data_IF_202384050803
#
_entry.id   IF_202384050803
#
_cell.length_a   1.000
_cell.length_b   1.000
_cell.length_c   1.000
_cell.angle_alpha   90.00
_cell.angle_beta   90.00
_cell.angle_gamma   90.00
#
_symmetry.space_group_name_H-M   'P 1'
#
loop_
_entity.id
_entity.type
_entity.pdbx_description
1 polymer ?
#
# COMPACT_ATOMS: atom_id res chain seq x y z
N UNK A 1 11.42 -10.82 -18.50
CA UNK A 1 11.50 -9.15 -18.16
C UNK A 1 10.19 -8.80 -17.69
N UNK A 2 10.36 -8.36 -15.78
CA UNK A 2 9.58 -8.33 -14.94
C UNK A 2 8.81 -7.16 -15.25
N UNK A 3 7.57 -7.26 -15.58
CA UNK A 3 6.61 -6.10 -15.52
C UNK A 3 5.21 -5.99 -14.81
N UNK A 4 6.50 -6.61 -13.41
CA UNK A 4 5.69 -6.26 -11.85
C UNK A 4 5.26 -4.34 -11.70
N UNK A 5 4.11 -3.96 -11.40
CA UNK A 5 3.90 -2.77 -10.93
C UNK A 5 3.21 -2.91 -9.79
N UNK A 6 3.93 -2.03 -9.20
CA UNK A 6 3.26 -1.66 -7.29
C UNK A 6 2.54 -0.27 -7.23
N UNK A 7 1.49 0.19 -7.16
CA UNK A 7 1.45 1.39 -6.64
C UNK A 7 0.02 1.47 -5.26
N UNK A 8 1.07 2.13 -4.28
CA UNK A 8 0.50 2.54 -3.05
C UNK A 8 -0.03 3.71 -2.58
N UNK A 9 -1.28 4.50 -2.51
CA UNK A 9 -1.45 5.75 -1.64
C UNK A 9 -2.06 5.67 -0.20
N UNK A 10 -1.47 6.21 0.51
CA UNK A 10 -2.36 6.27 1.92
C UNK A 10 -2.49 7.36 2.40
N UNK A 11 -3.55 8.02 2.71
CA UNK A 11 -3.51 9.54 3.53
C UNK A 11 -4.95 10.05 3.87
N UNK A 12 -4.97 11.25 4.29
CA UNK A 12 -6.15 11.93 4.70
C UNK A 12 -6.43 13.08 4.50
N UNK A 13 -7.58 13.95 4.98
CA UNK A 13 -7.27 15.22 4.26
C UNK A 13 -6.58 16.04 4.86
N UNK A 14 -6.41 15.69 5.90
CA UNK A 14 -5.28 16.70 6.42
C UNK A 14 -3.63 16.82 6.69
N UNK A 15 -3.91 15.53 6.46
CA UNK A 15 -2.47 14.73 6.51
C UNK A 15 -1.39 14.07 4.91
N UNK A 16 -1.88 14.65 4.22
CA UNK A 16 -1.67 14.60 2.31
C UNK A 16 -1.38 13.33 2.60
N UNK A 17 -0.66 13.29 1.24
CA UNK A 17 -0.30 11.26 0.69
C UNK A 17 0.63 11.03 0.59
N UNK A 18 0.60 9.71 1.42
CA UNK A 18 1.95 8.77 1.31
C UNK A 18 1.89 8.42 -0.31
N UNK A 19 2.67 8.18 -1.25
CA UNK A 19 2.45 7.43 -2.22
C UNK A 19 3.63 6.33 -2.55
N UNK A 20 3.79 5.47 -3.12
CA UNK A 20 4.58 4.42 -3.36
C UNK A 20 4.60 3.72 -4.71
N UNK A 21 5.36 3.93 -5.65
CA UNK A 21 5.55 3.37 -6.85
C UNK A 21 6.92 2.33 -6.98
N UNK A 22 6.46 1.28 -7.89
CA UNK A 22 7.85 0.41 -8.29
C UNK A 22 6.93 -0.09 -9.67
N UNK A 23 8.46 -0.14 -10.22
CA UNK A 23 8.14 -0.24 -12.07
C UNK A 23 9.55 -0.48 -12.19
N UNK A 24 9.68 -1.57 -13.31
CA UNK A 24 11.56 -1.48 -14.06
C UNK A 24 12.46 -2.01 -12.57
N UNK A 25 12.04 -2.30 -11.54
CA UNK A 25 13.03 -2.51 -10.64
C UNK A 25 13.84 -1.76 -9.39
N UNK A 26 12.55 -0.63 -10.14
CA UNK A 26 13.03 1.11 -9.06
C UNK A 26 11.67 1.07 -7.97
N UNK A 27 11.93 1.64 -6.99
CA UNK A 27 10.90 2.03 -6.24
C UNK A 27 11.00 2.95 -6.27
N UNK A 28 10.18 4.02 -6.07
CA UNK A 28 10.36 5.77 -5.56
C UNK A 28 9.05 5.80 -4.32
N UNK A 29 9.01 6.68 -3.33
CA UNK A 29 8.11 6.61 -2.79
C UNK A 29 7.95 8.81 -1.90
N UNK A 30 6.89 9.34 -1.87
CA UNK A 30 7.03 10.48 -1.65
C UNK A 30 6.21 11.22 -0.77
N UNK A 31 6.26 12.11 0.21
CA UNK A 31 4.94 12.74 1.13
C UNK A 31 4.77 14.16 -0.13
N UNK A 32 3.05 13.95 -0.24
CA UNK A 32 2.88 15.62 -0.66
C UNK A 32 2.03 16.80 -0.31
N UNK A 33 3.00 16.91 1.32
CA UNK A 33 3.09 17.85 2.53
C UNK A 33 4.29 18.06 3.18
N UNK A 34 4.06 19.53 3.33
CA UNK A 34 5.70 20.01 3.52
C UNK A 34 6.00 19.52 5.09
N UNK A 35 7.73 19.29 5.41
CA UNK A 35 8.53 18.85 4.24
C UNK A 35 8.12 17.99 3.09
N UNK A 36 8.13 18.43 1.83
CA UNK A 36 8.04 17.39 0.85
C UNK A 36 9.11 16.29 0.91
N UNK A 37 8.99 14.88 0.74
CA UNK A 37 9.84 14.31 0.41
C UNK A 37 9.77 13.15 -0.97
N UNK A 38 11.07 12.98 -1.71
CA UNK A 38 10.39 11.95 -2.86
C UNK A 38 11.94 11.00 -2.71
N UNK A 39 11.77 10.10 -2.61
CA UNK A 39 13.14 8.93 -2.86
C UNK A 39 12.88 8.08 -3.84
N UNK A 40 13.85 7.13 -4.48
CA UNK A 40 13.79 6.39 -5.60
C UNK A 40 14.97 5.04 -4.64
N UNK A 41 14.96 4.37 -5.30
CA UNK A 41 15.91 2.85 -4.61
C UNK A 41 15.45 1.84 -5.47
N UNK A 42 16.63 1.44 -6.09
CA UNK A 42 16.79 -0.17 -6.63
C UNK A 42 16.32 -1.14 -5.55
N UNK A 43 15.41 -1.79 -6.48
CA UNK A 43 15.10 -3.20 -5.55
C UNK A 43 15.75 -4.45 -6.27
N UNK A 44 16.18 -5.19 -5.42
CA UNK A 44 16.79 -6.19 -5.41
C UNK A 44 15.98 -7.26 -5.85
N UNK A 45 15.99 -7.97 -7.04
CA UNK A 45 14.87 -8.98 -7.66
C UNK A 45 14.14 -10.27 -6.12
N UNK A 46 15.59 -10.49 -5.40
CA UNK A 46 14.79 -11.17 -4.76
C UNK A 46 13.92 -10.59 -3.28
N UNK A 47 14.53 -9.30 -3.25
CA UNK A 47 13.42 -8.58 -2.42
C UNK A 47 11.65 -8.69 -2.59
N UNK A 48 12.17 -7.95 -4.06
CA UNK A 48 10.61 -8.01 -4.86
C UNK A 48 10.33 -9.46 -4.87
N UNK A 49 10.56 -10.80 -4.55
CA UNK A 49 9.94 -11.96 -4.55
C UNK A 49 9.47 -12.19 -3.25
N UNK A 50 10.24 -11.98 -2.00
CA UNK A 50 9.60 -12.02 -1.02
C UNK A 50 8.34 -10.93 -0.61
N UNK A 51 8.70 -9.92 -1.26
CA UNK A 51 7.40 -9.17 -1.25
C UNK A 51 6.15 -9.72 -1.89
N UNK A 52 5.71 -10.28 -3.24
CA UNK A 52 4.93 -11.04 -3.58
C UNK A 52 4.80 -12.14 -2.68
N UNK A 53 5.73 -12.70 -2.19
CA UNK A 53 5.41 -13.89 -1.24
C UNK A 53 4.23 -13.67 0.11
N UNK A 54 4.24 -12.58 0.13
CA UNK A 54 4.02 -11.93 1.66
C UNK A 54 2.75 -11.43 1.24
N UNK A 55 2.28 -10.86 0.07
CA UNK A 55 1.12 -10.36 -0.45
C UNK A 55 -0.24 -12.08 -0.83
N UNK A 56 0.75 -13.01 -0.93
CA UNK A 56 0.38 -14.68 -1.59
C UNK A 56 -0.53 -14.83 0.69
N UNK A 57 0.60 -14.69 1.27
CA UNK A 57 0.39 -14.61 2.58
C UNK A 57 -0.58 -14.13 2.98
N UNK A 58 -0.75 -12.89 3.25
CA UNK A 58 -1.48 -12.10 3.84
C UNK A 58 -2.78 -12.13 2.83
N UNK A 59 -2.74 -12.85 1.66
CA UNK A 59 -4.72 -12.89 0.89
C UNK A 59 -4.84 -11.68 0.05
N UNK A 60 -3.94 -10.94 -0.67
CA UNK A 60 -3.97 -9.23 -1.27
C UNK A 60 -5.10 -9.89 -2.61
N UNK A 61 -4.87 -10.89 -3.08
CA UNK A 61 -5.20 -11.34 -4.45
C UNK A 61 -6.39 -11.74 -4.48
N UNK A 62 -7.39 -12.05 -2.66
CA UNK A 62 -8.79 -12.64 -2.46
C UNK A 62 -9.61 -11.00 -1.89
N UNK A 63 -8.77 -9.61 -1.79
CA UNK A 63 -9.12 -8.81 -1.43
C UNK A 63 -10.30 -8.50 -2.26
N UNK A 64 -11.26 -7.55 -1.57
CA UNK A 64 -13.00 -6.75 -2.46
C UNK A 64 -11.69 -5.46 -3.13
N UNK A 65 -12.33 -4.91 -4.03
CA UNK A 65 -11.85 -4.25 -4.89
C UNK A 65 -12.56 -2.97 -4.13
N UNK A 66 -13.15 -2.40 -3.29
CA UNK A 66 -13.63 -1.70 -2.30
C UNK A 66 -13.74 -1.85 -1.29
N UNK A 67 -13.71 -0.57 0.10
CA UNK A 67 -13.68 -0.99 1.32
C UNK A 67 -14.06 0.17 1.45
N UNK A 68 -15.37 0.96 2.28
CA UNK A 68 -15.82 2.21 2.51
C UNK A 68 -16.26 2.03 3.90
N UNK A 69 -16.01 2.82 5.01
CA UNK A 69 -17.05 3.32 5.92
C UNK A 69 -17.69 4.97 5.38
N UNK A 70 -19.18 4.79 5.11
CA UNK A 70 -20.26 6.02 4.76
C UNK A 70 -20.32 6.47 5.93
N UNK A 71 -20.21 5.85 6.94
CA UNK A 71 -20.58 6.94 8.25
C UNK A 71 -19.67 8.08 8.73
N UNK A 72 -18.19 7.92 7.60
CA UNK A 72 -16.98 8.80 8.28
C UNK A 72 -16.80 9.42 6.90
N UNK A 73 -16.95 10.93 7.03
CA UNK A 73 -17.19 12.03 5.99
C UNK A 73 -15.37 11.89 5.82
N UNK A 74 -14.66 12.33 6.54
CA UNK A 74 -13.31 12.97 6.52
C UNK A 74 -12.51 11.59 7.07
N UNK A 75 -11.22 11.52 6.88
CA UNK A 75 -10.43 10.25 7.04
C UNK A 75 -9.56 9.89 6.66
N UNK A 76 -8.67 9.23 7.00
CA UNK A 76 -8.22 8.27 5.70
C UNK A 76 -8.71 7.32 4.20
N UNK A 77 -7.62 7.76 3.11
CA UNK A 77 -8.40 6.68 1.92
C UNK A 77 -7.26 6.33 1.82
N UNK A 78 -6.96 5.46 0.93
CA UNK A 78 -5.67 4.40 0.36
C UNK A 78 -6.32 3.61 -1.31
N UNK A 79 -5.62 3.72 -1.61
CA UNK A 79 -5.15 3.25 -2.81
C UNK A 79 -4.59 2.03 -3.40
N UNK A 80 -4.63 0.61 -3.55
CA UNK A 80 -3.69 -0.26 -4.34
C UNK A 80 -3.82 -0.82 -5.87
N UNK A 81 -2.98 -0.47 -6.39
CA UNK A 81 -2.60 -1.22 -8.00
C UNK A 81 -1.49 -2.50 -8.01
N UNK A 82 -1.82 -3.19 -8.36
CA UNK A 82 -0.79 -4.67 -8.59
C UNK A 82 -0.87 -4.96 -9.62
N UNK A 83 0.42 -5.20 -10.21
CA UNK A 83 0.29 -6.20 -11.82
C UNK A 83 1.43 -6.98 -11.49
N UNK A 84 1.31 -8.04 -11.30
CA UNK A 84 2.13 -9.43 -11.42
C UNK A 84 1.72 -10.38 -11.79
N UNK A 85 2.81 -10.97 -13.18
CA UNK A 85 2.42 -12.04 -13.57
C UNK A 85 0.84 -12.81 -14.13
N UNK A 86 0.61 -12.04 -15.20
CA UNK A 86 -0.57 -11.81 -15.47
C UNK A 86 -1.98 -11.16 -14.44
N UNK A 87 -1.26 -10.95 -13.27
CA UNK A 87 -2.60 -10.91 -12.48
C UNK A 87 -2.52 -9.47 -12.39
N UNK A 88 -3.62 -8.92 -11.96
CA UNK A 88 -4.11 -7.41 -11.85
C UNK A 88 -5.23 -7.33 -10.88
N UNK A 89 -4.44 -6.52 -9.39
CA UNK A 89 -5.36 -6.02 -8.80
C UNK A 89 -5.56 -4.57 -8.38
N UNK A 90 -6.91 -3.94 -8.14
CA UNK A 90 -7.04 -2.72 -7.91
C UNK A 90 -8.29 -2.35 -7.07
N UNK A 91 -7.21 -1.82 -6.01
CA UNK A 91 -8.30 -1.50 -4.79
C UNK A 91 -8.51 -0.12 -4.41
N UNK A 92 -9.46 -0.22 -3.59
CA UNK A 92 -9.47 1.66 -3.12
C UNK A 92 -10.34 1.28 -1.60
N UNK A 93 -9.81 2.47 -0.69
CA UNK A 93 -10.65 2.51 0.17
C UNK A 93 -10.71 4.05 0.67
N UNK A 94 -12.07 3.88 1.53
CA UNK A 94 -12.39 4.90 2.34
C UNK A 94 -12.48 4.67 3.71
N UNK A 95 -11.67 4.96 4.64
CA UNK A 95 -11.89 4.92 6.27
C UNK A 95 -12.39 3.54 6.69
N UNK A 96 -11.68 2.31 5.72
CA UNK A 96 -12.17 1.32 6.02
C UNK A 96 -11.05 0.57 5.31
N UNK A 97 -10.95 -0.61 6.30
CA UNK A 97 -9.84 -1.73 5.35
C UNK A 97 -9.72 -2.76 5.90
N UNK A 98 -9.35 -3.59 4.89
CA UNK A 98 -9.62 -5.65 4.99
C UNK A 98 -9.68 -5.91 6.48
N UNK A 99 -10.11 -6.78 6.90
CA UNK A 99 -11.30 -7.37 6.20
C UNK A 99 -12.60 -6.68 6.10
N UNK A 100 -12.78 -5.89 6.90
CA UNK A 100 -13.65 -4.66 6.69
C UNK A 100 -13.51 -4.35 8.43
N UNK A 101 -12.45 -3.68 8.70
CA UNK A 101 -12.32 -2.92 10.16
C UNK A 101 -12.14 -1.49 9.19
N UNK A 102 -12.70 -0.66 10.48
CA UNK A 102 -13.04 0.84 10.16
C UNK A 102 -11.56 1.71 11.22
N UNK A 103 -12.03 2.96 10.41
CA UNK A 103 -10.51 3.67 10.81
C UNK A 103 -10.39 3.69 12.55
N UNK A 104 -11.93 3.58 13.07
CA UNK A 104 -11.68 3.85 14.24
C UNK A 104 -11.36 2.44 15.14
N UNK A 105 -11.31 1.61 14.53
CA UNK A 105 -10.80 -0.26 15.48
C UNK A 105 -9.59 -0.02 15.49
N UNK A 106 -9.04 -1.04 15.94
CA UNK A 106 -7.99 -1.57 16.38
C UNK A 106 -7.09 -2.20 14.93
N UNK A 107 -6.23 -1.34 14.15
CA UNK A 107 -5.85 -1.87 12.97
C UNK A 107 -4.14 -2.67 13.17
N UNK A 108 -3.92 -2.83 14.12
CA UNK A 108 -2.62 -3.78 14.32
C UNK A 108 -2.72 -4.96 14.27
N UNK A 109 -1.88 -5.65 13.18
CA UNK A 109 -1.76 -6.94 12.82
C UNK A 109 -2.80 -7.52 12.22
N UNK A 110 -3.71 -6.23 11.81
CA UNK A 110 -4.60 -6.15 10.63
C UNK A 110 -4.22 -6.75 9.14
N UNK A 111 -4.36 -7.37 8.18
CA UNK A 111 -4.02 -7.95 6.84
C UNK A 111 -3.41 -6.23 6.07
N UNK A 112 -4.38 -5.02 6.19
CA UNK A 112 -3.76 -3.95 5.61
C UNK A 112 -2.11 -3.54 6.49
N UNK A 113 -2.33 -3.32 7.80
CA UNK A 113 -0.97 -3.05 8.47
C UNK A 113 -0.21 -4.10 8.18
N UNK A 114 -0.54 -5.51 7.88
CA UNK A 114 1.03 -6.59 7.43
C UNK A 114 0.95 -6.09 5.15
N UNK A 115 0.34 -5.57 5.00
CA UNK A 115 0.73 -4.62 3.41
C UNK A 115 1.43 -3.79 3.80
N UNK A 116 1.37 -2.64 4.69
CA UNK A 116 1.93 -1.71 4.79
C UNK A 116 3.43 -1.77 5.29
N UNK A 117 3.57 -3.34 6.09
CA UNK A 117 4.74 -4.01 6.57
C UNK A 117 5.84 -4.15 5.60
N UNK A 118 5.13 -5.03 4.58
CA UNK A 118 5.89 -5.22 3.14
C UNK A 118 6.24 -4.57 2.25
N UNK A 119 5.16 -3.15 2.21
CA UNK A 119 5.87 -1.83 1.50
C UNK A 119 6.93 -1.12 2.33
N UNK A 120 6.93 -1.26 2.89
CA UNK A 120 7.98 -1.02 3.88
C UNK A 120 9.25 -1.20 3.87
N UNK A 121 9.19 -2.79 3.11
CA UNK A 121 10.50 -3.53 3.33
C UNK A 121 11.18 -3.32 2.45
N UNK A 122 10.29 -2.73 0.91
CA UNK A 122 10.85 -2.65 -0.16
C UNK A 122 11.37 -0.99 -0.24
N UNK A 123 11.20 -0.52 0.71
CA UNK A 123 11.86 0.79 0.62
C UNK A 123 12.87 0.91 1.82
N UNK A 124 12.90 -0.18 2.54
CA UNK A 124 14.03 0.13 3.35
C UNK A 124 13.69 0.54 4.66
N UNK A 125 12.65 1.14 4.80
CA UNK A 125 12.27 2.20 5.51
C UNK A 125 10.41 2.03 6.37
N UNK A 126 10.48 2.38 7.62
CA UNK A 126 8.84 2.24 8.31
C UNK A 126 8.19 3.34 7.66
N UNK A 127 8.20 3.79 6.44
CA UNK A 127 7.02 4.59 5.83
C UNK A 127 5.58 4.72 6.10
N UNK A 128 5.15 3.18 5.50
CA UNK A 128 3.53 3.25 6.04
C UNK A 128 3.78 3.39 7.13
N UNK A 129 2.94 4.49 7.90
CA UNK A 129 2.60 3.87 9.20
C UNK A 129 1.07 4.04 9.50
N UNK A 130 0.57 3.18 10.61
CA UNK A 130 -1.02 3.79 10.88
C UNK A 130 -1.43 3.18 12.33
#
# INVERSE_FOLDING_TARGET
>A
MNNDQIEFSYGGYFGGYKTLCYSNGTVSWSISIKPYEEHTKEVPEERLEVFWQQLETIGVWDWQDRYVDPDILDGAQWHLNLVHDERKKNISGSNMFPPNISITDNRKSTPFHQLCQALNKLTGRKYFEY
#
